data_IF_391077485310
#
_entry.id   IF_391077485310
#
_cell.length_a   1.000
_cell.length_b   1.000
_cell.length_c   1.000
_cell.angle_alpha   90.00
_cell.angle_beta   90.00
_cell.angle_gamma   90.00
#
_symmetry.space_group_name_H-M   'P 1'
#
loop_
_entity.id
_entity.type
_entity.pdbx_description
1 polymer ?
#
# COMPACT_ATOMS: atom_id res chain seq x y z
N UNK A 1 -28.46 -86.51 16.75
CA UNK A 1 -28.68 -87.38 15.99
C UNK A 1 -27.05 -88.77 16.86
N UNK A 2 -27.27 -89.21 17.63
CA UNK A 2 -27.50 -90.63 17.23
C UNK A 2 -26.63 -90.97 16.43
N UNK A 3 -25.95 -92.27 16.88
CA UNK A 3 -26.34 -93.30 17.97
C UNK A 3 -24.94 -94.04 18.42
N UNK A 4 -24.84 -94.84 19.24
CA UNK A 4 -24.18 -95.65 20.25
C UNK A 4 -24.01 -96.82 19.36
N UNK A 5 -22.98 -97.55 19.77
CA UNK A 5 -23.10 -98.74 19.78
C UNK A 5 -21.54 -99.31 20.35
N UNK A 6 -22.08 -99.94 21.82
CA UNK A 6 -20.85 -101.04 22.59
C UNK A 6 -21.71 -102.14 21.78
N UNK A 7 -20.78 -103.05 21.71
CA UNK A 7 -20.92 -104.75 21.59
C UNK A 7 -19.60 -105.38 22.55
N UNK A 8 -19.82 -105.98 23.34
CA UNK A 8 -19.01 -106.88 24.08
C UNK A 8 -19.35 -108.44 23.31
N UNK A 9 -17.91 -109.15 23.02
CA UNK A 9 -18.35 -110.15 23.10
C UNK A 9 -16.94 -110.95 23.57
N UNK A 10 -17.11 -111.71 24.94
CA UNK A 10 -16.57 -113.21 24.89
C UNK A 10 -16.18 -113.97 24.35
N UNK A 11 -14.81 -114.25 23.90
CA UNK A 11 -14.68 -115.74 23.34
C UNK A 11 -13.29 -115.91 23.46
N UNK A 12 -12.95 -117.26 24.83
CA UNK A 12 -12.24 -118.37 25.09
C UNK A 12 -11.41 -118.65 23.82
N UNK A 13 -10.18 -118.51 23.55
CA UNK A 13 -9.65 -119.53 22.66
C UNK A 13 -8.00 -119.60 22.66
N UNK A 14 -7.19 -120.26 23.19
CA UNK A 14 -6.04 -120.31 22.60
C UNK A 14 -4.97 -119.63 23.70
N UNK A 15 -4.81 -119.45 24.87
CA UNK A 15 -3.08 -119.09 25.45
C UNK A 15 -2.43 -120.83 25.08
N UNK A 16 -1.84 -120.63 23.34
CA UNK A 16 -0.72 -121.88 23.04
C UNK A 16 -0.76 -121.58 21.44
N UNK A 17 -0.63 -120.11 20.99
CA UNK A 17 0.86 -120.06 19.73
C UNK A 17 1.43 -118.28 19.97
N UNK A 18 2.49 -118.59 19.96
CA UNK A 18 3.22 -117.56 18.91
C UNK A 18 3.49 -116.32 20.61
N UNK A 19 4.63 -116.83 21.56
CA UNK A 19 5.69 -115.96 21.97
C UNK A 19 6.36 -115.95 20.42
N UNK A 20 6.28 -115.09 20.04
CA UNK A 20 7.17 -114.55 18.85
C UNK A 20 7.55 -113.13 18.98
N UNK A 21 8.85 -112.70 19.61
CA UNK A 21 9.62 -111.96 19.33
C UNK A 21 8.52 -110.27 19.44
N UNK A 22 8.74 -109.82 20.50
CA UNK A 22 8.82 -108.27 20.65
C UNK A 22 10.12 -107.72 19.33
N UNK A 23 9.88 -107.46 18.23
CA UNK A 23 10.66 -106.90 16.98
C UNK A 23 10.66 -105.27 17.36
N UNK A 24 12.22 -105.17 17.92
CA UNK A 24 12.70 -103.67 18.59
C UNK A 24 12.33 -102.83 16.51
N UNK A 25 11.99 -101.40 17.02
CA UNK A 25 11.88 -100.67 15.88
C UNK A 25 13.00 -99.37 15.73
N UNK A 26 13.47 -99.29 14.77
CA UNK A 26 14.26 -98.48 14.34
C UNK A 26 13.78 -97.06 13.87
N UNK A 27 13.74 -95.72 14.22
CA UNK A 27 13.18 -94.85 14.26
C UNK A 27 14.09 -93.84 13.48
N UNK A 28 13.86 -93.15 12.50
CA UNK A 28 14.90 -92.26 11.82
C UNK A 28 14.34 -90.82 12.25
N UNK A 29 14.58 -89.45 12.26
CA UNK A 29 13.52 -88.32 12.45
C UNK A 29 14.43 -87.23 11.54
N UNK A 30 13.82 -86.46 11.41
CA UNK A 30 14.34 -84.87 10.98
C UNK A 30 13.68 -83.92 10.75
N UNK A 31 14.43 -83.22 11.46
CA UNK A 31 13.96 -81.77 12.14
C UNK A 31 13.61 -80.74 11.14
N UNK A 32 12.54 -80.13 10.86
CA UNK A 32 12.88 -78.91 9.68
C UNK A 32 13.01 -77.67 10.46
N UNK A 33 14.09 -77.34 10.16
CA UNK A 33 14.30 -75.18 10.79
C UNK A 33 13.87 -74.69 10.67
N UNK A 34 13.12 -74.90 9.57
CA UNK A 34 11.93 -73.69 8.73
C UNK A 34 10.52 -74.05 9.32
N UNK A 35 9.92 -75.11 9.70
CA UNK A 35 9.31 -75.28 10.38
C UNK A 35 8.90 -75.60 11.95
N UNK A 36 10.46 -75.54 12.48
CA UNK A 36 10.17 -75.89 13.76
C UNK A 36 9.99 -78.10 13.89
N UNK A 37 9.05 -78.26 13.11
CA UNK A 37 8.42 -79.90 12.54
C UNK A 37 9.07 -81.16 12.84
N UNK A 38 8.98 -81.65 13.58
CA UNK A 38 9.68 -83.20 13.22
C UNK A 38 9.07 -84.20 12.63
N UNK A 39 9.82 -85.11 11.82
CA UNK A 39 8.97 -85.92 10.43
C UNK A 39 9.98 -87.23 11.47
N UNK A 40 8.74 -88.14 11.31
CA UNK A 40 9.93 -89.82 11.67
C UNK A 40 9.55 -90.75 11.00
N UNK A 41 10.26 -91.60 10.47
CA UNK A 41 10.03 -92.77 9.55
C UNK A 41 10.30 -93.99 10.03
N UNK A 42 9.74 -94.87 10.82
CA UNK A 42 9.67 -95.79 11.32
C UNK A 42 9.98 -97.59 10.67
N UNK A 43 11.09 -98.18 11.43
CA UNK A 43 11.12 -99.50 10.44
C UNK A 43 10.98 -100.66 11.29
N UNK A 44 10.56 -101.81 10.88
CA UNK A 44 10.72 -102.76 11.93
C UNK A 44 12.04 -103.21 11.34
N UNK A 45 12.79 -104.14 11.97
CA UNK A 45 14.49 -104.83 11.49
C UNK A 45 14.62 -105.65 10.61
N UNK A 46 13.11 -106.27 10.31
CA UNK A 46 13.19 -106.93 9.15
C UNK A 46 12.53 -105.96 7.49
N UNK A 47 11.93 -105.30 8.35
CA UNK A 47 11.62 -104.14 6.55
C UNK A 47 13.25 -103.58 6.54
N UNK A 48 13.69 -103.25 8.04
CA UNK A 48 15.11 -102.09 8.04
C UNK A 48 16.05 -102.88 7.39
N UNK A 49 16.24 -104.52 6.95
CA UNK A 49 17.46 -105.50 6.67
C UNK A 49 16.92 -105.38 4.93
N UNK A 50 15.68 -105.20 4.61
CA UNK A 50 15.04 -105.56 3.12
C UNK A 50 15.59 -104.54 2.27
N UNK A 51 15.78 -103.02 3.15
CA UNK A 51 16.38 -102.21 2.46
C UNK A 51 17.68 -102.50 1.24
N UNK A 52 18.49 -103.40 2.14
CA UNK A 52 20.09 -103.49 1.79
C UNK A 52 19.79 -105.19 1.03
N UNK A 53 19.38 -105.64 0.75
CA UNK A 53 18.74 -107.19 -0.20
C UNK A 53 19.85 -107.03 -1.28
N UNK A 54 19.58 -105.91 -2.01
CA UNK A 54 20.07 -105.70 -3.17
C UNK A 54 21.62 -104.82 -3.30
N UNK A 55 22.37 -105.06 -2.07
CA UNK A 55 23.54 -104.03 -2.01
C UNK A 55 24.54 -104.94 -1.25
N UNK A 56 25.15 -105.53 -1.71
CA UNK A 56 26.05 -106.44 -1.13
C UNK A 56 27.29 -105.92 -0.64
N UNK A 57 27.43 -104.86 -0.45
CA UNK A 57 28.26 -104.63 0.76
C UNK A 57 27.48 -104.17 1.99
N UNK A 58 26.57 -103.92 1.74
CA UNK A 58 25.61 -103.58 3.04
C UNK A 58 24.90 -104.54 3.57
N UNK A 59 24.69 -105.44 3.01
CA UNK A 59 23.92 -106.89 3.03
C UNK A 59 24.68 -107.60 4.32
N UNK A 60 25.65 -107.39 4.90
CA UNK A 60 26.43 -107.78 5.83
C UNK A 60 26.24 -107.32 7.37
N UNK A 61 24.75 -108.01 8.13
CA UNK A 61 24.18 -107.41 9.51
C UNK A 61 25.24 -106.87 10.56
N UNK A 62 26.83 -106.76 10.31
CA UNK A 62 27.52 -106.86 11.16
C UNK A 62 28.44 -105.40 10.94
N UNK A 63 27.92 -104.86 9.67
CA UNK A 63 28.27 -103.59 9.36
C UNK A 63 27.19 -102.21 9.71
N UNK A 64 26.59 -102.53 10.67
CA UNK A 64 25.64 -101.66 11.53
C UNK A 64 25.61 -99.79 11.25
N UNK A 65 27.13 -99.79 11.72
CA UNK A 65 27.07 -98.41 11.09
C UNK A 65 26.92 -97.63 9.39
N UNK A 66 27.58 -99.06 8.61
CA UNK A 66 27.72 -98.15 7.29
C UNK A 66 26.27 -98.51 6.63
N UNK A 67 24.99 -99.13 7.50
CA UNK A 67 23.69 -99.01 6.81
C UNK A 67 23.08 -98.27 7.65
N UNK A 68 23.09 -97.76 8.84
CA UNK A 68 22.95 -96.09 8.74
C UNK A 68 23.10 -94.95 8.67
N UNK A 69 24.19 -95.13 8.28
CA UNK A 69 25.02 -93.91 7.66
C UNK A 69 24.32 -93.62 5.97
N UNK A 70 24.27 -95.12 5.20
CA UNK A 70 23.74 -94.82 3.98
C UNK A 70 21.73 -94.51 3.96
N UNK A 71 21.58 -95.00 4.64
CA UNK A 71 19.67 -94.40 5.21
C UNK A 71 19.99 -93.19 5.01
N UNK A 72 20.98 -92.25 6.02
CA UNK A 72 21.03 -90.82 6.59
C UNK A 72 21.24 -89.96 5.43
N UNK A 73 21.81 -90.66 4.16
CA UNK A 73 22.28 -90.43 2.98
C UNK A 73 21.05 -89.38 2.57
N UNK A 74 20.03 -90.32 2.33
CA UNK A 74 19.09 -90.47 1.37
C UNK A 74 17.76 -89.98 2.41
N UNK A 75 17.48 -89.71 3.49
CA UNK A 75 16.33 -89.19 3.48
C UNK A 75 16.35 -87.90 3.58
N UNK A 76 14.93 -87.39 2.91
CA UNK A 76 14.91 -86.24 2.71
C UNK A 76 12.97 -86.09 2.86
N UNK A 77 12.46 -84.61 3.35
CA UNK A 77 11.10 -84.29 3.26
C UNK A 77 10.26 -84.09 1.62
N UNK A 78 9.17 -85.04 1.44
CA UNK A 78 9.07 -85.50 0.47
C UNK A 78 7.18 -85.11 0.23
N UNK A 79 6.56 -83.98 -0.60
CA UNK A 79 5.34 -83.78 -0.23
C UNK A 79 3.84 -84.94 -0.24
N UNK A 80 3.15 -85.38 0.48
CA UNK A 80 2.57 -86.64 0.81
C UNK A 80 1.23 -86.57 0.01
N UNK A 81 1.31 -85.19 -0.64
CA UNK A 81 -0.11 -84.89 -1.80
C UNK A 81 -1.10 -84.48 -1.07
N UNK A 82 -1.20 -84.62 0.05
CA UNK A 82 -2.31 -83.97 0.59
C UNK A 82 -2.23 -82.37 1.57
N UNK A 83 -0.69 -82.20 0.94
CA UNK A 83 -0.32 -80.96 1.08
C UNK A 83 0.56 -80.11 2.38
N UNK A 84 0.91 -81.91 2.85
CA UNK A 84 2.03 -81.97 4.54
C UNK A 84 3.20 -82.72 3.23
N UNK A 85 4.15 -82.84 4.51
CA UNK A 85 5.40 -83.12 3.96
C UNK A 85 5.40 -84.53 5.03
N UNK A 86 5.98 -85.35 4.31
CA UNK A 86 6.49 -86.88 5.12
C UNK A 86 8.33 -87.02 4.55
N UNK A 87 8.59 -87.98 5.61
CA UNK A 87 10.07 -88.36 5.44
C UNK A 87 9.97 -89.54 4.54
N UNK A 88 10.83 -89.41 3.67
CA UNK A 88 10.98 -90.72 2.81
C UNK A 88 12.42 -91.05 1.98
N UNK A 89 12.30 -91.99 1.91
CA UNK A 89 13.75 -92.42 1.09
C UNK A 89 14.05 -92.16 -0.45
N UNK A 90 15.20 -91.12 -0.66
CA UNK A 90 15.33 -90.79 -2.05
C UNK A 90 16.68 -92.08 -2.71
N UNK A 91 16.12 -92.13 -4.22
CA UNK A 91 17.31 -93.15 -4.64
C UNK A 91 18.22 -92.56 -4.81
N UNK A 92 18.62 -91.13 -5.04
CA UNK A 92 19.73 -90.05 -4.90
C UNK A 92 20.14 -89.88 -3.61
N UNK A 93 21.87 -89.98 -3.57
CA UNK A 93 22.61 -89.00 -1.97
C UNK A 93 22.11 -87.54 -2.11
N UNK A 94 21.93 -87.42 -0.69
CA UNK A 94 21.47 -85.68 -0.56
C UNK A 94 22.76 -85.61 -0.97
N UNK A 95 22.59 -83.99 -1.79
CA UNK A 95 24.14 -83.52 -1.77
C UNK A 95 24.99 -82.53 -0.83
N UNK A 96 24.24 -82.56 0.01
CA UNK A 96 24.60 -80.84 1.08
C UNK A 96 25.25 -81.94 2.81
N UNK A 97 25.57 -82.92 2.64
CA UNK A 97 25.45 -83.46 3.72
C UNK A 97 26.91 -84.28 3.90
N UNK A 98 27.54 -83.67 5.54
CA UNK A 98 29.13 -83.66 5.23
C UNK A 98 29.56 -84.86 5.64
N UNK A 99 30.70 -85.74 5.06
CA UNK A 99 30.72 -86.93 5.35
C UNK A 99 31.38 -87.33 6.66
N UNK A 100 30.67 -88.05 7.66
CA UNK A 100 30.77 -88.40 8.72
C UNK A 100 32.47 -89.64 8.60
N UNK A 101 33.50 -89.12 8.67
CA UNK A 101 34.95 -90.02 9.17
C UNK A 101 34.38 -90.93 10.11
N UNK A 102 33.99 -91.64 9.56
CA UNK A 102 33.79 -93.20 10.14
C UNK A 102 35.16 -93.59 10.32
N UNK A 103 35.74 -93.44 12.01
CA UNK A 103 36.88 -94.07 12.75
C UNK A 103 37.10 -95.55 12.33
N UNK A 104 37.11 -96.40 11.70
CA UNK A 104 37.15 -97.47 11.74
C UNK A 104 39.02 -98.12 11.53
N UNK A 105 39.61 -97.09 11.20
CA UNK A 105 40.76 -97.43 10.73
C UNK A 105 42.14 -97.19 11.90
N UNK A 106 41.77 -96.60 13.01
CA UNK A 106 42.89 -95.93 13.68
C UNK A 106 43.04 -96.97 15.54
N UNK A 107 42.83 -98.34 15.32
CA UNK A 107 43.08 -99.10 16.09
C UNK A 107 44.65 -99.87 15.99
N UNK A 108 45.31 -99.20 15.79
CA UNK A 108 46.48 -100.28 16.16
C UNK A 108 47.11 -100.56 17.62
N UNK A 109 46.58 -101.54 17.13
CA UNK A 109 47.44 -102.32 18.62
C UNK A 109 48.82 -102.86 18.51
N UNK A 110 49.76 -101.82 19.35
CA UNK A 110 50.96 -102.34 19.19
C UNK A 110 51.78 -103.23 19.56
N UNK A 111 52.45 -104.38 19.06
CA UNK A 111 52.65 -105.77 19.57
C UNK A 111 53.77 -105.61 20.88
N UNK A 112 52.67 -105.25 21.93
CA UNK A 112 53.81 -105.15 23.29
C UNK A 112 54.27 -106.16 24.20
N UNK A 113 54.26 -107.60 23.40
CA UNK A 113 54.39 -108.75 23.82
C UNK A 113 55.89 -109.24 23.87
N UNK A 114 57.02 -108.88 23.09
CA UNK A 114 58.38 -109.12 22.69
C UNK A 114 59.15 -108.03 23.32
N UNK A 115 59.18 -107.08 23.74
CA UNK A 115 59.93 -105.53 24.20
C UNK A 115 60.75 -106.21 25.56
N UNK A 116 62.00 -105.69 25.80
CA UNK A 116 62.44 -105.92 27.35
C UNK A 116 61.70 -104.54 27.86
N UNK A 117 61.90 -104.64 29.53
CA UNK A 117 61.44 -103.52 30.08
C UNK A 117 61.79 -102.25 29.89
N UNK A 118 63.18 -101.67 29.76
CA UNK A 118 63.82 -100.75 28.96
C UNK A 118 63.95 -100.47 27.77
N UNK A 119 63.30 -101.35 26.92
CA UNK A 119 62.73 -100.73 25.44
C UNK A 119 61.43 -100.09 25.92
N UNK A 120 60.25 -100.52 26.41
CA UNK A 120 59.30 -100.14 26.65
C UNK A 120 59.06 -98.44 27.29
N UNK A 121 60.30 -98.67 28.19
CA UNK A 121 60.51 -97.33 28.51
C UNK A 121 61.43 -96.09 27.91
N UNK A 122 62.01 -96.35 26.89
CA UNK A 122 62.83 -95.84 25.97
C UNK A 122 61.58 -95.73 25.29
N UNK A 123 60.98 -96.42 24.22
CA UNK A 123 59.71 -95.98 23.65
C UNK A 123 58.22 -94.67 24.10
N UNK A 124 57.75 -95.10 25.50
CA UNK A 124 56.98 -94.21 25.91
C UNK A 124 57.67 -92.65 26.35
N UNK A 125 58.98 -93.03 26.66
CA UNK A 125 59.93 -91.45 26.93
C UNK A 125 59.78 -90.81 25.36
N UNK A 126 60.16 -92.25 23.58
CA UNK A 126 60.07 -90.97 22.71
C UNK A 126 58.51 -91.18 21.99
N UNK A 127 57.38 -91.15 22.56
CA UNK A 127 56.57 -91.09 22.30
C UNK A 127 55.60 -89.79 23.03
N UNK A 128 56.12 -89.50 24.48
CA UNK A 128 56.03 -88.29 25.34
C UNK A 128 56.84 -87.29 24.47
N UNK A 129 58.12 -87.36 24.07
CA UNK A 129 58.89 -86.38 23.17
C UNK A 129 58.34 -86.33 22.15
N UNK A 130 57.41 -86.78 21.04
CA UNK A 130 56.90 -86.99 19.70
C UNK A 130 55.70 -85.95 20.19
N UNK A 131 55.23 -85.97 21.36
CA UNK A 131 53.93 -85.55 21.36
C UNK A 131 53.81 -84.34 22.24
N UNK A 132 55.13 -84.24 22.57
CA UNK A 132 55.64 -82.46 23.18
C UNK A 132 55.82 -82.04 21.96
N UNK A 133 56.49 -82.54 21.11
CA UNK A 133 56.82 -82.06 19.77
C UNK A 133 55.55 -81.52 18.79
N UNK A 134 54.76 -82.60 18.81
CA UNK A 134 53.61 -82.21 18.08
C UNK A 134 52.14 -80.85 18.92
N UNK A 135 52.67 -81.06 19.74
CA UNK A 135 52.16 -80.12 21.14
C UNK A 135 52.80 -78.52 20.38
N UNK A 136 53.97 -78.45 20.57
CA UNK A 136 55.08 -77.15 20.23
C UNK A 136 54.59 -76.67 18.80
N UNK A 137 54.08 -77.71 17.87
CA UNK A 137 54.40 -77.54 16.76
C UNK A 137 52.77 -77.03 16.09
N UNK A 138 51.94 -77.63 16.94
CA UNK A 138 50.36 -76.78 17.40
C UNK A 138 50.01 -75.62 17.41
N UNK A 139 50.69 -75.18 18.86
CA UNK A 139 50.66 -74.19 19.47
C UNK A 139 51.23 -72.69 18.75
N UNK A 140 52.45 -73.09 17.87
CA UNK A 140 53.32 -72.43 16.90
C UNK A 140 52.17 -72.25 15.43
N UNK A 141 51.39 -72.85 15.09
CA UNK A 141 50.83 -73.09 14.33
C UNK A 141 49.65 -71.90 14.81
N UNK A 142 48.86 -72.05 16.00
CA UNK A 142 47.96 -71.32 16.19
C UNK A 142 48.26 -69.76 16.87
N UNK A 143 49.67 -69.92 17.26
CA UNK A 143 49.80 -68.94 17.07
C UNK A 143 49.97 -68.00 15.94
N UNK A 144 50.70 -68.46 15.01
CA UNK A 144 50.87 -68.01 13.71
C UNK A 144 49.54 -67.36 12.88
N UNK A 145 48.54 -68.35 13.26
CA UNK A 145 46.98 -68.09 12.74
C UNK A 145 46.48 -66.97 13.42
N UNK A 146 46.77 -66.63 14.57
CA UNK A 146 46.47 -65.50 15.89
C UNK A 146 47.15 -64.23 15.03
N UNK A 147 48.62 -64.36 15.04
CA UNK A 147 48.62 -62.92 14.27
C UNK A 147 48.41 -62.79 12.95
N UNK A 148 48.51 -63.75 11.97
CA UNK A 148 47.68 -63.63 11.01
C UNK A 148 46.19 -62.84 11.07
N UNK A 149 45.17 -63.20 12.16
CA UNK A 149 44.02 -62.85 12.59
C UNK A 149 44.03 -61.39 12.82
N UNK A 150 44.97 -60.95 13.60
CA UNK A 150 45.21 -59.82 14.17
C UNK A 150 45.59 -58.61 13.35
N UNK A 151 46.39 -59.50 12.34
CA UNK A 151 46.85 -58.38 11.63
C UNK A 151 46.19 -57.79 10.26
N UNK A 152 45.12 -58.90 9.94
CA UNK A 152 44.16 -58.85 9.30
C UNK A 152 42.85 -57.51 10.14
N UNK A 153 42.96 -58.14 11.19
CA UNK A 153 42.03 -56.90 11.79
C UNK A 153 42.81 -55.72 11.53
N UNK A 154 43.64 -55.73 11.91
CA UNK A 154 44.81 -54.42 12.05
C UNK A 154 44.67 -53.24 10.73
N UNK A 155 44.76 -54.19 9.89
CA UNK A 155 44.37 -53.83 8.18
C UNK A 155 43.04 -53.30 8.05
N UNK A 156 42.45 -54.02 8.38
CA UNK A 156 41.03 -53.68 8.12
C UNK A 156 40.41 -52.65 8.91
N UNK A 157 40.98 -52.37 10.19
CA UNK A 157 40.71 -50.85 11.02
C UNK A 157 41.69 -49.47 10.26
N UNK A 158 42.71 -50.06 9.68
CA UNK A 158 43.20 -49.03 8.86
C UNK A 158 42.82 -48.36 7.81
N UNK A 159 42.00 -49.14 6.99
CA UNK A 159 41.38 -49.39 5.64
C UNK A 159 40.04 -48.28 6.51
N UNK A 160 39.16 -48.49 7.40
CA UNK A 160 38.32 -48.73 7.65
C UNK A 160 38.38 -46.42 8.58
N UNK A 161 39.49 -46.91 8.81
CA UNK A 161 40.12 -45.12 9.33
C UNK A 161 40.40 -44.11 8.62
N UNK A 162 41.34 -44.67 7.26
CA UNK A 162 41.33 -44.03 5.97
C UNK A 162 40.04 -43.70 5.18
N UNK A 163 39.12 -44.51 5.31
CA UNK A 163 37.72 -44.46 4.52
C UNK A 163 37.41 -43.29 5.45
N UNK A 164 37.10 -43.10 6.67
CA UNK A 164 36.41 -42.40 7.72
C UNK A 164 37.34 -41.09 7.56
N UNK A 165 38.28 -40.40 7.31
CA UNK A 165 39.45 -39.76 6.99
C UNK A 165 38.86 -39.12 5.45
N UNK A 166 39.04 -40.38 4.48
CA UNK A 166 38.40 -39.73 2.84
C UNK A 166 36.76 -39.07 3.33
N UNK A 167 36.06 -39.46 3.84
CA UNK A 167 34.91 -38.88 4.39
C UNK A 167 34.51 -37.54 4.96
N UNK A 168 35.42 -37.62 6.04
CA UNK A 168 35.62 -35.84 6.84
C UNK A 168 36.37 -35.08 5.80
N UNK A 169 37.30 -35.33 4.83
CA UNK A 169 37.99 -34.59 4.11
C UNK A 169 36.56 -33.67 3.00
N UNK A 170 36.48 -34.92 2.38
CA UNK A 170 34.89 -34.41 1.06
C UNK A 170 33.97 -33.43 2.19
N UNK A 171 33.75 -33.93 3.31
CA UNK A 171 32.20 -33.06 4.04
C UNK A 171 33.22 -31.50 4.59
N UNK A 172 34.61 -31.81 4.40
CA UNK A 172 35.03 -30.35 5.25
C UNK A 172 34.93 -29.80 3.66
N UNK A 173 35.43 -30.25 2.37
CA UNK A 173 35.45 -29.65 1.36
C UNK A 173 34.38 -29.02 0.75
N UNK A 174 33.58 -29.79 0.71
CA UNK A 174 31.71 -29.54 0.68
C UNK A 174 31.51 -28.73 1.73
N UNK A 175 31.66 -28.03 2.98
CA UNK A 175 31.22 -27.49 3.73
C UNK A 175 32.26 -26.05 3.18
N UNK A 176 33.42 -25.78 2.80
CA UNK A 176 34.31 -24.54 2.60
C UNK A 176 33.55 -24.24 1.09
N UNK A 177 33.35 -25.04 0.19
CA UNK A 177 32.28 -24.81 -0.89
C UNK A 177 31.34 -24.22 -0.55
N UNK A 178 30.17 -24.55 0.40
CA UNK A 178 29.23 -23.87 0.71
C UNK A 178 29.61 -22.63 1.42
N UNK A 179 30.30 -22.39 1.91
CA UNK A 179 31.19 -20.80 2.58
C UNK A 179 31.15 -20.07 1.26
N UNK A 180 32.36 -20.92 0.69
CA UNK A 180 32.43 -20.10 -0.62
C UNK A 180 31.66 -19.81 -1.41
N UNK A 181 30.51 -20.43 -1.60
CA UNK A 181 29.30 -19.87 -2.25
C UNK A 181 28.39 -19.02 -1.79
N UNK A 182 28.55 -18.99 -0.51
CA UNK A 182 27.29 -18.07 0.22
C UNK A 182 28.50 -16.36 0.33
N UNK A 183 29.73 -16.89 0.28
CA UNK A 183 30.44 -15.24 0.50
C UNK A 183 30.24 -14.82 -0.63
N UNK A 184 30.43 -15.69 -1.77
CA UNK A 184 30.61 -14.97 -3.15
C UNK A 184 28.96 -14.37 -3.26
N UNK A 185 28.00 -15.03 -3.35
CA UNK A 185 26.57 -14.87 -3.17
C UNK A 185 26.48 -13.51 -2.59
N UNK A 186 26.53 -13.06 -1.55
CA UNK A 186 26.84 -12.19 -0.45
C UNK A 186 27.46 -10.53 -1.30
N UNK A 187 28.94 -10.78 -1.94
CA UNK A 187 29.38 -9.88 -2.80
C UNK A 187 29.06 -9.90 -4.00
N UNK A 188 28.32 -10.59 -4.41
CA UNK A 188 27.60 -10.14 -5.75
C UNK A 188 26.49 -9.66 -5.14
N UNK A 189 25.70 -9.96 -4.48
CA UNK A 189 24.64 -9.15 -3.26
C UNK A 189 24.59 -7.92 -3.31
N UNK A 190 26.02 -7.64 -2.75
CA UNK A 190 26.35 -6.03 -2.35
C UNK A 190 26.68 -5.13 -3.52
N UNK A 191 27.59 -6.18 -5.05
CA UNK A 191 27.69 -4.98 -5.77
C UNK A 191 26.59 -4.71 -6.49
N UNK A 192 25.02 -5.66 -6.21
CA UNK A 192 24.16 -5.43 -7.22
C UNK A 192 23.00 -4.22 -6.09
N UNK A 193 23.02 -4.34 -4.87
CA UNK A 193 22.68 -3.10 -4.27
C UNK A 193 23.52 -1.89 -4.92
N UNK A 194 24.98 -1.98 -5.28
CA UNK A 194 25.77 -0.58 -4.67
C UNK A 194 25.24 0.15 -6.34
N UNK A 195 25.54 -1.20 -7.59
CA UNK A 195 25.21 -0.92 -8.82
C UNK A 195 23.17 0.11 -8.89
N UNK A 196 22.63 -0.73 -7.88
CA UNK A 196 21.51 0.15 -7.93
C UNK A 196 21.12 1.55 -7.03
N UNK A 197 21.76 1.71 -6.53
CA UNK A 197 21.81 2.71 -5.73
C UNK A 197 22.87 3.88 -6.64
N UNK A 198 23.91 3.42 -7.60
CA UNK A 198 24.13 4.69 -8.48
C UNK A 198 23.10 4.52 -9.63
N UNK A 199 22.72 4.23 -9.63
CA UNK A 199 21.19 3.91 -10.71
C UNK A 199 20.41 4.81 -10.14
N UNK A 200 20.12 4.77 -8.93
CA UNK A 200 18.92 5.86 -8.25
C UNK A 200 19.84 7.00 -8.05
N UNK A 201 20.74 7.41 -7.71
CA UNK A 201 21.82 8.38 -7.54
C UNK A 201 21.38 9.41 -8.90
N UNK A 202 21.80 8.34 -10.25
CA UNK A 202 21.70 8.94 -11.47
C UNK A 202 20.31 9.15 -11.65
N UNK A 203 18.85 8.70 -11.71
CA UNK A 203 17.86 9.44 -11.44
C UNK A 203 17.42 10.36 -10.74
N UNK A 204 17.88 10.42 -9.72
CA UNK A 204 17.88 11.51 -8.40
C UNK A 204 18.72 12.63 -9.24
N UNK A 205 19.44 12.70 -9.40
CA UNK A 205 20.43 14.05 -10.12
C UNK A 205 19.58 14.27 -11.40
N UNK A 206 19.28 13.62 -12.23
CA UNK A 206 18.25 13.61 -13.04
C UNK A 206 16.84 14.38 -13.00
N UNK A 207 16.28 13.75 -12.56
CA UNK A 207 15.14 14.48 -11.80
C UNK A 207 15.44 15.87 -11.06
N UNK A 208 16.69 15.77 -10.48
CA UNK A 208 17.24 17.59 -9.97
C UNK A 208 17.35 18.24 -11.29
N UNK A 209 17.83 18.04 -11.80
CA UNK A 209 18.41 18.72 -13.06
C UNK A 209 17.04 19.34 -13.97
N UNK A 210 15.96 18.04 -14.06
CA UNK A 210 14.94 18.80 -14.71
C UNK A 210 13.80 19.43 -13.82
N UNK A 211 13.90 19.09 -12.41
CA UNK A 211 12.89 20.14 -11.54
C UNK A 211 14.25 21.53 -11.76
N UNK A 212 14.91 21.59 -11.69
CA UNK A 212 15.91 23.36 -11.95
C UNK A 212 15.41 23.82 -13.43
N UNK A 213 15.44 22.84 -14.33
CA UNK A 213 15.42 23.36 -15.79
C UNK A 213 13.26 23.51 -15.36
N UNK A 214 12.25 23.21 -15.00
CA UNK A 214 11.12 23.48 -15.13
C UNK A 214 11.34 24.84 -14.26
N UNK A 215 11.72 24.77 -12.91
CA UNK A 215 11.53 26.36 -12.02
C UNK A 215 12.97 27.19 -12.83
N UNK A 216 13.08 27.24 -14.09
CA UNK A 216 13.64 28.15 -14.56
C UNK A 216 13.04 28.82 -15.80
N UNK A 217 11.95 27.62 -16.70
CA UNK A 217 11.35 27.81 -16.81
C UNK A 217 10.36 28.37 -16.89
N UNK A 218 9.75 28.29 -15.56
CA UNK A 218 8.53 28.97 -14.67
C UNK A 218 9.03 30.62 -14.49
N UNK A 219 9.91 30.52 -13.96
CA UNK A 219 10.66 32.15 -13.81
C UNK A 219 10.79 32.57 -15.13
N UNK A 220 10.93 32.27 -16.08
CA UNK A 220 10.75 33.10 -17.29
C UNK A 220 9.71 33.18 -17.80
N UNK A 221 8.38 32.52 -17.63
CA UNK A 221 7.30 32.58 -18.00
C UNK A 221 6.73 33.48 -16.89
N UNK A 222 6.67 33.70 -15.77
CA UNK A 222 6.91 34.32 -14.92
C UNK A 222 6.73 35.75 -15.52
N UNK A 223 8.10 35.93 -15.39
CA UNK A 223 8.88 37.48 -15.75
C UNK A 223 8.14 38.04 -17.42
N UNK A 224 8.00 37.00 -17.91
CA UNK A 224 7.25 37.77 -19.43
C UNK A 224 6.13 37.60 -19.20
N UNK A 225 5.36 37.38 -18.02
CA UNK A 225 3.68 37.67 -18.30
C UNK A 225 4.38 39.66 -17.08
N UNK A 226 4.98 39.39 -16.36
CA UNK A 226 5.06 40.88 -15.69
C UNK A 226 5.80 41.82 -16.89
N UNK A 227 6.39 41.39 -17.68
CA UNK A 227 6.72 42.14 -18.71
C UNK A 227 5.38 42.75 -19.97
N UNK A 228 4.84 41.66 -20.18
CA UNK A 228 3.64 42.08 -20.81
C UNK A 228 2.63 42.84 -20.07
N UNK A 229 2.21 42.56 -18.57
CA UNK A 229 1.45 43.23 -18.02
C UNK A 229 2.20 44.75 -17.39
N UNK A 230 2.93 45.02 -17.56
CA UNK A 230 3.82 46.33 -17.47
C UNK A 230 3.33 47.37 -18.74
N UNK A 231 3.93 46.71 -19.81
CA UNK A 231 3.74 46.96 -20.86
C UNK A 231 2.48 47.49 -21.36
N UNK A 232 1.00 45.98 -21.05
CA UNK A 232 0.19 46.75 -21.34
C UNK A 232 -0.52 47.93 -20.06
N UNK A 233 0.14 47.74 -19.04
CA UNK A 233 -0.09 49.14 -18.23
C UNK A 233 -0.02 50.68 -18.46
N UNK A 234 1.27 50.56 -19.02
CA UNK A 234 2.13 52.01 -19.96
C UNK A 234 1.08 52.16 -20.46
N UNK A 235 0.68 51.27 -21.97
CA UNK A 235 -0.13 51.35 -23.20
C UNK A 235 -1.29 51.85 -22.47
N UNK A 236 -2.40 51.70 -21.17
CA UNK A 236 -3.35 51.80 -20.71
C UNK A 236 -3.24 53.08 -20.32
N UNK A 237 -1.96 53.58 -19.70
CA UNK A 237 -1.90 55.14 -19.38
C UNK A 237 -1.47 55.83 -20.37
N UNK A 238 -1.15 55.72 -21.69
CA UNK A 238 -1.07 56.05 -22.74
C UNK A 238 -2.15 56.53 -23.07
N UNK A 239 -3.23 56.10 -23.20
CA UNK A 239 -4.95 55.72 -23.78
C UNK A 239 -5.22 56.48 -23.02
N UNK A 240 -5.08 56.24 -21.53
CA UNK A 240 -6.44 57.60 -20.61
C UNK A 240 -5.17 58.93 -20.86
N UNK A 241 -4.38 59.18 -21.34
CA UNK A 241 -3.56 60.56 -21.20
C UNK A 241 -4.48 60.96 -22.72
N UNK A 242 -4.68 60.37 -23.04
CA UNK A 242 -5.42 60.61 -24.57
C UNK A 242 -6.45 61.01 -24.59
N UNK A 243 -7.62 60.08 -24.27
CA UNK A 243 -8.42 59.81 -23.85
C UNK A 243 -8.98 61.33 -22.48
N UNK A 244 -8.00 61.74 -22.01
CA UNK A 244 -8.33 63.29 -20.89
C UNK A 244 -7.81 64.35 -21.66
N UNK A 245 -7.29 64.11 -22.77
CA UNK A 245 -6.59 65.31 -23.76
C UNK A 245 -7.65 65.81 -24.67
N UNK A 246 -8.74 64.66 -24.97
CA UNK A 246 -9.93 64.96 -25.98
C UNK A 246 -10.53 65.46 -25.66
N UNK A 247 -11.21 64.64 -23.87
CA UNK A 247 -12.30 65.60 -23.02
C UNK A 247 -12.21 66.97 -22.53
N UNK A 248 -11.06 67.00 -22.38
CA UNK A 248 -10.54 68.64 -21.86
C UNK A 248 -11.02 69.33 -23.04
N UNK A 249 -10.08 68.77 -24.35
CA UNK A 249 -10.53 69.53 -25.49
C UNK A 249 -12.09 69.91 -25.95
N UNK A 250 -12.64 68.73 -26.05
CA UNK A 250 -14.20 69.22 -26.20
C UNK A 250 -14.61 70.52 -25.00
N UNK A 251 -14.48 70.17 -23.72
CA UNK A 251 -15.08 71.09 -22.47
C UNK A 251 -14.83 72.16 -23.17
N UNK A 252 -13.50 72.71 -23.32
CA UNK A 252 -13.21 74.63 -23.60
C UNK A 252 -13.71 74.83 -24.66
N UNK A 253 -14.21 73.92 -25.93
CA UNK A 253 -15.11 74.01 -27.18
C UNK A 253 -16.46 74.85 -26.83
N UNK A 254 -16.74 73.53 -25.56
CA UNK A 254 -18.43 73.95 -25.45
C UNK A 254 -18.35 75.05 -24.63
N UNK A 255 -17.40 75.35 -23.49
CA UNK A 255 -17.49 76.73 -22.36
C UNK A 255 -17.18 77.44 -23.26
N UNK A 256 -16.46 77.84 -24.75
CA UNK A 256 -16.11 78.85 -25.60
C UNK A 256 -17.67 79.17 -26.06
N UNK A 257 -18.42 78.09 -26.67
CA UNK A 257 -19.83 78.52 -27.10
C UNK A 257 -20.81 78.87 -26.45
N UNK A 258 -20.93 78.37 -25.50
CA UNK A 258 -21.91 78.91 -23.68
C UNK A 258 -21.50 80.20 -24.07
N UNK A 259 -19.92 80.90 -23.81
CA UNK A 259 -19.80 82.27 -23.32
C UNK A 259 -20.42 82.93 -24.74
N UNK A 260 -20.08 83.04 -25.85
CA UNK A 260 -20.46 83.67 -27.21
C UNK A 260 -21.97 83.66 -27.04
N UNK A 261 -22.65 82.67 -26.95
CA UNK A 261 -24.03 82.72 -26.66
C UNK A 261 -24.51 83.35 -25.59
N UNK A 262 -23.78 83.70 -24.05
CA UNK A 262 -23.95 84.74 -23.58
C UNK A 262 -24.04 86.28 -23.69
N UNK A 263 -22.81 86.60 -24.19
CA UNK A 263 -22.79 87.60 -25.03
C UNK A 263 -23.90 88.09 -25.79
N UNK A 264 -23.67 87.82 -26.92
CA UNK A 264 -24.92 87.57 -27.95
C UNK A 264 -26.28 88.02 -27.20
N UNK A 265 -26.70 87.10 -25.74
CA UNK A 265 -27.80 87.41 -25.69
C UNK A 265 -28.08 88.57 -24.70
N UNK A 266 -26.96 88.67 -24.25
CA UNK A 266 -26.23 90.46 -23.11
C UNK A 266 -26.81 91.20 -24.31
N UNK A 267 -26.54 91.55 -25.40
CA UNK A 267 -26.61 92.35 -26.24
C UNK A 267 -27.89 92.46 -26.66
N UNK A 268 -28.49 91.23 -26.57
CA UNK A 268 -30.13 91.61 -27.48
C UNK A 268 -30.69 92.20 -26.72
N UNK A 269 -30.62 91.91 -25.06
CA UNK A 269 -31.23 92.27 -23.70
C UNK A 269 -30.85 94.18 -23.78
N UNK A 270 -29.44 94.01 -23.75
CA UNK A 270 -29.08 95.82 -23.57
C UNK A 270 -29.91 96.40 -24.58
N UNK A 271 -30.44 95.98 -26.15
CA UNK A 271 -31.02 96.81 -26.86
C UNK A 271 -32.37 96.76 -26.23
N UNK A 272 -33.08 95.61 -25.89
CA UNK A 272 -34.42 95.60 -25.17
C UNK A 272 -34.65 97.09 -24.14
N UNK A 273 -33.62 96.62 -23.40
CA UNK A 273 -33.53 97.97 -21.86
C UNK A 273 -33.25 99.29 -22.41
N UNK A 274 -32.57 99.82 -23.55
CA UNK A 274 -32.56 100.97 -24.35
C UNK A 274 -33.60 101.69 -24.92
N UNK A 275 -34.50 100.28 -25.39
CA UNK A 275 -35.86 100.89 -26.24
C UNK A 275 -36.98 101.34 -25.12
N UNK A 276 -36.83 100.15 -24.28
CA UNK A 276 -37.76 100.37 -22.65
C UNK A 276 -37.20 102.00 -22.22
N UNK A 277 -36.42 102.12 -21.98
CA UNK A 277 -36.21 103.27 -21.29
C UNK A 277 -36.27 104.93 -22.12
N UNK A 278 -36.11 104.46 -23.61
CA UNK A 278 -36.67 105.34 -24.32
C UNK A 278 -38.18 105.62 -24.69
N UNK A 279 -38.93 104.50 -24.21
CA UNK A 279 -40.54 104.55 -24.56
C UNK A 279 -41.01 104.90 -23.17
N UNK A 280 -39.76 104.91 -22.07
CA UNK A 280 -40.49 105.25 -20.36
C UNK A 280 -40.50 106.51 -20.14
N UNK A 281 -39.17 107.08 -20.90
CA UNK A 281 -38.94 108.62 -21.24
C UNK A 281 -40.04 109.59 -21.98
N UNK A 282 -40.39 108.80 -23.14
CA UNK A 282 -41.77 109.55 -24.08
C UNK A 282 -42.51 109.44 -23.48
N UNK A 283 -43.53 108.64 -22.42
CA UNK A 283 -44.37 108.69 -21.53
C UNK A 283 -43.84 109.68 -20.51
N UNK A 284 -43.03 109.92 -19.73
CA UNK A 284 -42.37 110.71 -19.02
C UNK A 284 -43.02 112.31 -19.72
N UNK A 285 -41.89 112.65 -20.46
CA UNK A 285 -42.57 114.01 -21.49
C UNK A 285 -43.55 114.12 -21.49
N UNK A 286 -44.52 113.00 -21.94
CA UNK A 286 -46.11 113.61 -22.67
C UNK A 286 -46.69 113.81 -21.48
N UNK A 287 -46.28 112.66 -20.57
CA UNK A 287 -47.21 113.47 -18.98
C UNK A 287 -47.01 114.39 -18.39
N UNK A 288 -45.93 115.31 -18.89
CA UNK A 288 -45.21 116.39 -17.84
C UNK A 288 -45.86 117.38 -18.93
N UNK A 289 -45.97 117.22 -20.41
CA UNK A 289 -46.45 118.10 -20.78
C UNK A 289 -48.20 118.19 -21.14
N UNK A 290 -48.76 117.09 -20.42
CA UNK A 290 -50.03 117.25 -19.91
C UNK A 290 -50.08 117.84 -18.62
N UNK A 291 -49.36 117.83 -17.87
CA UNK A 291 -49.51 118.40 -16.64
C UNK A 291 -48.97 120.04 -16.78
N UNK A 292 -48.02 120.44 -17.86
CA UNK A 292 -48.15 122.41 -17.76
C UNK A 292 -48.88 122.63 -18.35
N UNK A 293 -49.97 121.74 -19.41
CA UNK A 293 -50.90 122.66 -19.78
C UNK A 293 -51.74 122.83 -19.29
N UNK A 294 -52.23 121.35 -18.09
CA UNK A 294 -52.88 121.69 -17.08
C UNK A 294 -53.02 122.91 -16.26
N UNK A 295 -51.29 123.13 -15.89
CA UNK A 295 -51.33 124.45 -14.86
C UNK A 295 -51.37 125.71 -15.75
N UNK A 296 -51.00 125.33 -17.05
CA UNK A 296 -51.58 126.71 -17.83
C UNK A 296 -53.06 127.21 -17.87
N UNK A 297 -54.10 126.12 -18.05
CA UNK A 297 -55.41 126.43 -17.67
C UNK A 297 -55.82 126.67 -16.39
N UNK A 298 -54.73 126.37 -15.48
CA UNK A 298 -55.53 127.00 -13.94
C UNK A 298 -55.05 128.11 -13.39
N UNK A 299 -54.17 128.59 -14.26
CA UNK A 299 -53.04 130.23 -14.05
C UNK A 299 -53.87 131.04 -14.98
N UNK A 300 -54.79 130.57 -16.06
CA UNK A 300 -55.58 131.57 -16.66
C UNK A 300 -56.41 131.85 -16.07
N UNK A 301 -57.22 130.78 -15.48
CA UNK A 301 -58.92 130.83 -14.81
C UNK A 301 -58.66 131.65 -13.86
N UNK A 302 -57.51 131.75 -12.72
CA UNK A 302 -57.07 132.48 -11.57
C UNK A 302 -57.09 133.93 -12.41
N UNK A 303 -56.55 134.02 -13.21
CA UNK A 303 -56.09 135.31 -14.16
C UNK A 303 -57.51 135.71 -14.19
N UNK A 304 -58.24 134.87 -14.90
CA UNK A 304 -59.78 135.47 -15.54
C UNK A 304 -60.21 135.74 -14.21
N UNK A 305 -60.24 134.77 -12.97
CA UNK A 305 -61.02 135.29 -11.66
C UNK A 305 -61.06 136.24 -11.22
N UNK A 306 -59.52 136.88 -11.17
CA UNK A 306 -58.87 138.14 -10.60
C UNK A 306 -59.27 139.20 -11.52
N UNK A 307 -59.42 139.17 -12.76
CA UNK A 307 -59.80 140.00 -13.21
C UNK A 307 -61.37 140.56 -13.41
N UNK A 308 -62.29 139.25 -13.25
CA UNK A 308 -63.53 139.30 -12.79
C UNK A 308 -63.71 139.86 -11.49
N UNK A 309 -62.75 139.69 -10.67
CA UNK A 309 -63.31 140.44 -9.44
C UNK A 309 -62.49 142.07 -9.02
N UNK A 310 -61.64 142.34 -10.07
CA UNK A 310 -61.19 143.66 -10.05
C UNK A 310 -62.41 144.60 -11.02
N UNK A 311 -62.95 143.94 -11.85
CA UNK A 311 -64.09 144.61 -12.64
C UNK A 311 -65.19 144.75 -11.83
N UNK A 312 -65.65 143.93 -10.50
CA UNK A 312 -66.71 143.42 -9.61
C UNK A 312 -66.14 144.83 -8.30
N UNK A 313 -65.33 144.83 -8.18
CA UNK A 313 -64.59 146.29 -7.39
C UNK A 313 -64.57 147.71 -8.10
N UNK A 314 -64.54 147.60 -9.24
CA UNK A 314 -64.66 148.77 -10.33
C UNK A 314 -65.93 149.41 -10.15
N UNK A 315 -66.85 148.28 -10.05
CA UNK A 315 -68.54 148.53 -10.19
C UNK A 315 -68.73 148.56 -9.01
N UNK A 316 -69.02 148.24 -8.35
CA UNK A 316 -69.28 148.89 -6.90
C UNK A 316 -68.69 149.91 -6.19
N UNK A 317 -67.45 150.31 -6.73
CA UNK A 317 -66.55 151.61 -6.35
C UNK A 317 -67.74 152.73 -7.10
N UNK A 318 -67.45 152.61 -8.38
CA UNK A 318 -68.36 153.32 -9.66
C UNK A 318 -69.82 153.63 -8.96
N UNK A 319 -70.69 152.52 -8.32
CA UNK A 319 -71.98 152.58 -7.65
C UNK A 319 -71.78 153.65 -6.17
N UNK A 320 -71.01 153.28 -5.71
CA UNK A 320 -70.81 153.54 -4.59
C UNK A 320 -70.22 155.69 -4.50
N UNK A 321 -69.82 155.67 -5.56
CA UNK A 321 -69.71 157.09 -6.16
C UNK A 321 -70.72 157.56 -6.47
N UNK A 322 -71.39 157.26 -7.11
CA UNK A 322 -72.66 157.43 -8.11
C UNK A 322 -73.40 157.87 -6.20
N UNK A 323 -74.16 156.76 -5.58
CA UNK A 323 -74.49 156.83 -4.50
C UNK A 323 -73.91 157.97 -3.10
N UNK A 324 -72.92 158.36 -3.58
CA UNK A 324 -71.89 159.18 -2.73
C UNK A 324 -72.48 160.66 -3.39
N UNK A 325 -72.22 160.82 -4.84
CA UNK A 325 -72.94 162.22 -5.60
C UNK A 325 -74.40 162.34 -5.32
N UNK A 326 -75.59 161.44 -5.20
CA UNK A 326 -76.62 161.14 -5.17
C UNK A 326 -76.97 162.03 -3.20
N UNK A 327 -75.99 161.50 -2.55
CA UNK A 327 -75.92 161.97 -1.10
C UNK A 327 -75.88 163.12 -0.69
N UNK A 328 -74.73 163.60 -1.25
CA UNK A 328 -73.63 165.34 -1.64
C UNK A 328 -75.02 166.07 -2.02
N UNK A 329 -75.62 165.73 -3.28
CA UNK A 329 -77.19 166.06 -3.92
C UNK A 329 -78.04 166.48 -2.60
N UNK A 330 -78.61 165.48 -1.84
CA UNK A 330 -79.79 165.52 -1.25
C UNK A 330 -79.38 166.06 0.46
N UNK A 331 -77.73 166.35 0.23
CA UNK A 331 -77.25 167.28 1.42
C UNK A 331 -77.30 168.94 1.70
N UNK A 332 -77.01 168.87 -0.44
CA UNK A 332 -77.10 170.39 -0.44
C UNK A 332 -78.53 170.93 -0.88
N UNK A 333 -79.48 170.11 -1.15
CA UNK A 333 -80.65 170.36 -1.35
C UNK A 333 -81.58 170.49 -0.09
N UNK A 334 -81.04 169.80 0.86
CA UNK A 334 -81.65 170.01 2.20
C UNK A 334 -81.03 171.15 2.84
N UNK A 335 -79.69 171.77 2.51
CA UNK A 335 -79.30 173.01 2.93
C UNK A 335 -79.67 173.98 2.22
N UNK A 336 -80.07 174.09 0.92
CA UNK A 336 -81.09 174.94 0.63
C UNK A 336 -82.73 175.08 0.57
N UNK A 337 -83.20 173.76 1.22
CA UNK A 337 -84.16 174.40 1.59
C UNK A 337 -84.43 174.72 2.83
N UNK A 338 -83.46 174.31 4.00
CA UNK A 338 -83.58 175.13 4.96
C UNK A 338 -83.00 176.34 5.92
N UNK A 339 -83.63 177.21 5.04
CA UNK A 339 -83.43 178.89 5.35
C UNK A 339 -83.41 178.98 6.47
N UNK A 340 -82.51 179.99 7.36
CA UNK A 340 -82.05 180.56 8.35
C UNK A 340 -83.26 180.33 9.62
N UNK A 341 -82.97 179.33 10.61
CA UNK A 341 -83.38 179.39 11.98
C UNK A 341 -82.23 178.25 12.50
N UNK A 342 -82.40 178.55 13.76
CA UNK A 342 -81.56 177.95 15.20
C UNK A 342 -80.74 177.17 14.61
N UNK A 343 -79.71 176.45 15.75
CA UNK A 343 -79.27 176.79 16.62
C UNK A 343 -79.51 175.16 17.56
N UNK A 344 -78.55 174.66 18.30
CA UNK A 344 -78.71 173.41 19.45
C UNK A 344 -77.96 172.33 18.96
N UNK A 345 -76.50 171.83 19.83
CA UNK A 345 -76.62 170.27 20.42
C UNK A 345 -76.14 168.85 19.51
N UNK A 346 -75.32 168.67 20.05
CA UNK A 346 -75.43 167.05 20.33
C UNK A 346 -74.38 165.98 19.77
N UNK A 347 -73.43 165.85 20.06
CA UNK A 347 -72.59 164.86 20.32
C UNK A 347 -72.74 164.01 19.32
N UNK A 348 -71.50 162.92 19.65
CA UNK A 348 -71.50 161.85 19.66
C UNK A 348 -70.96 161.18 18.12
N UNK A 349 -69.44 160.74 18.40
CA UNK A 349 -69.44 159.05 17.34
C UNK A 349 -67.64 159.10 18.51
N UNK A 350 -67.37 157.98 19.22
CA UNK A 350 -67.86 156.16 18.87
C UNK A 350 -66.37 156.32 18.07
N UNK A 351 -65.53 155.29 18.78
CA UNK A 351 -64.97 154.39 18.40
C UNK A 351 -65.37 153.01 17.71
N UNK A 352 -64.11 152.44 17.28
CA UNK A 352 -63.53 151.32 16.61
C UNK A 352 -62.32 150.96 16.20
N UNK A 353 -62.17 149.96 16.44
CA UNK A 353 -60.62 149.09 16.52
C UNK A 353 -59.87 148.95 15.31
#
# INVERSE_FOLDING_TARGET
MTAASRNVEDGRGSTDDAIGRELGKIRFSLFSVDTSDVYSLDYSYGDFDQLFRFDAELMNPNKKSERFYWVLRRLDLVPDGSGGLRVALQSAETSERPRLVVSSENKHNIPIGKLNYLGRAKLRESMVELDKKRMALIDQRDQERRLKFLARIAEERRAAEEAARVRERKVREERDEKRAQQLGERHEAIQREEQRGEKEEARRANIAVLKAQREANEKSIISAVFERQRKAAEEKKEKEKEIKRRTEERIDREREERQQYEEHMRLIEGRRQTAWRQREQRLKDRAAAQNMERQRALDNKVIRNKLLHERKIEAVAGLNEARKKVYEDYVNEKKLLLGDKEGAEGDVEMAAS
#
